data_IF_913408110307
#
_entry.id   IF_913408110307
#
_cell.length_a   1.000
_cell.length_b   1.000
_cell.length_c   1.000
_cell.angle_alpha   90.00
_cell.angle_beta   90.00
_cell.angle_gamma   90.00
#
_symmetry.space_group_name_H-M   'P 1'
#
loop_
_entity.id
_entity.type
_entity.pdbx_description
1 polymer ?
#
# COMPACT_ATOMS: atom_id res chain seq x y z
N UNK A 1 34.40 18.40 24.15
CA UNK A 1 34.37 16.76 24.36
C UNK A 1 34.16 16.29 22.92
N UNK A 2 35.07 15.72 22.35
CA UNK A 2 35.12 14.76 21.49
C UNK A 2 34.83 13.40 21.41
N UNK A 3 32.97 13.34 21.15
CA UNK A 3 32.47 11.72 20.36
C UNK A 3 33.00 11.43 19.64
N UNK A 4 33.54 10.08 20.06
CA UNK A 4 34.69 9.23 19.55
C UNK A 4 33.54 8.40 18.57
N UNK A 5 32.77 9.15 17.91
CA UNK A 5 31.76 7.97 17.40
C UNK A 5 32.32 6.37 16.71
N UNK A 6 32.17 5.30 17.51
CA UNK A 6 32.02 3.85 16.86
C UNK A 6 30.99 3.64 16.93
N UNK A 7 30.66 2.65 15.95
CA UNK A 7 29.53 1.22 15.16
C UNK A 7 30.30 0.07 16.11
N UNK A 8 31.21 0.14 16.14
CA UNK A 8 31.49 -1.66 17.01
C UNK A 8 31.88 -1.40 18.22
N UNK A 9 30.85 -0.49 18.92
CA UNK A 9 30.77 -0.35 20.35
C UNK A 9 29.42 -0.94 20.55
N UNK A 10 29.71 -1.80 21.97
CA UNK A 10 28.59 -2.94 22.22
C UNK A 10 27.76 -1.87 22.71
N UNK A 11 26.55 -1.83 22.49
CA UNK A 11 25.29 -1.17 23.43
C UNK A 11 24.24 -2.05 23.91
N UNK A 12 23.96 -1.85 25.25
CA UNK A 12 22.89 -3.07 26.00
C UNK A 12 21.41 -2.88 24.47
N UNK A 13 21.42 -4.15 24.26
CA UNK A 13 19.71 -3.87 23.45
C UNK A 13 18.58 -4.40 24.07
N UNK A 14 18.38 -3.35 24.75
CA UNK A 14 16.99 -3.39 25.74
C UNK A 14 15.84 -2.82 24.20
N UNK A 15 15.13 -4.40 24.00
CA UNK A 15 14.01 -4.60 22.67
C UNK A 15 13.17 -3.40 22.64
N UNK A 16 12.64 -2.84 23.74
CA UNK A 16 11.58 -2.05 24.05
C UNK A 16 11.25 -0.51 24.09
N UNK A 17 12.35 -0.19 24.32
CA UNK A 17 12.74 1.54 24.24
C UNK A 17 12.20 2.37 23.62
N UNK A 18 11.94 2.09 22.00
CA UNK A 18 11.75 2.71 21.11
C UNK A 18 9.97 3.10 21.36
N UNK A 19 9.71 4.59 22.08
CA UNK A 19 8.44 5.14 21.87
C UNK A 19 8.07 6.11 21.09
N UNK A 20 7.57 6.10 19.47
CA UNK A 20 7.60 7.19 18.88
C UNK A 20 6.86 8.71 19.01
N UNK A 21 7.63 9.98 19.13
CA UNK A 21 7.04 11.20 19.46
C UNK A 21 5.61 11.41 19.13
N UNK A 22 4.87 11.88 19.76
CA UNK A 22 3.75 11.74 20.79
C UNK A 22 2.71 12.59 18.84
N UNK A 23 3.63 13.14 18.70
CA UNK A 23 3.02 14.04 16.93
C UNK A 23 3.36 13.06 15.28
N UNK A 24 4.05 12.02 15.98
CA UNK A 24 3.97 11.03 15.08
C UNK A 24 3.11 10.22 14.25
N UNK A 25 2.73 9.88 13.15
CA UNK A 25 1.92 9.69 12.35
C UNK A 25 1.56 7.80 13.11
N UNK A 26 2.28 7.64 13.25
CA UNK A 26 2.16 6.23 14.03
C UNK A 26 1.26 6.18 15.19
N UNK A 27 1.25 7.07 16.20
CA UNK A 27 0.05 7.11 17.16
C UNK A 27 -1.29 7.07 16.41
N UNK A 28 -1.33 8.55 15.57
CA UNK A 28 -3.02 8.44 14.56
C UNK A 28 -3.44 7.10 14.14
N UNK A 29 -2.27 6.73 13.63
CA UNK A 29 -2.73 4.73 12.92
C UNK A 29 -3.67 4.09 13.83
N UNK A 30 -2.75 4.31 15.24
CA UNK A 30 -2.88 2.86 16.20
C UNK A 30 -4.48 3.29 16.28
N UNK A 31 -4.28 4.87 17.09
CA UNK A 31 -5.49 5.15 17.37
C UNK A 31 -6.65 5.00 16.35
N UNK A 32 -6.53 5.00 15.16
CA UNK A 32 -7.16 4.88 13.79
C UNK A 32 -7.94 3.45 13.78
N UNK A 33 -6.89 2.54 13.93
CA UNK A 33 -7.17 1.05 13.80
C UNK A 33 -7.56 0.36 14.82
N UNK A 34 -7.63 1.14 16.39
CA UNK A 34 -8.03 0.25 17.56
C UNK A 34 -9.68 0.89 17.39
N UNK A 35 -9.89 2.11 16.75
CA UNK A 35 -11.27 2.89 16.57
C UNK A 35 -12.14 1.50 15.81
N UNK A 36 -11.70 0.79 15.15
CA UNK A 36 -12.26 -0.03 13.99
C UNK A 36 -12.66 -1.31 14.94
N UNK A 37 -12.25 -1.76 16.06
CA UNK A 37 -12.22 -2.81 17.04
C UNK A 37 -12.28 -3.79 16.32
N UNK A 38 -11.64 -4.00 15.72
CA UNK A 38 -11.11 -5.64 14.73
C UNK A 38 -11.32 -6.60 15.72
N UNK A 39 -12.45 -7.25 15.85
CA UNK A 39 -12.26 -8.65 16.10
C UNK A 39 -12.67 -9.66 15.13
N UNK A 40 -11.90 -10.77 14.71
CA UNK A 40 -12.10 -11.65 13.71
C UNK A 40 -11.69 -13.07 14.82
N UNK A 41 -12.74 -13.52 14.91
CA UNK A 41 -12.20 -14.75 15.30
C UNK A 41 -12.28 -15.88 14.07
N UNK A 42 -10.77 -16.50 13.92
CA UNK A 42 -10.11 -17.23 13.48
C UNK A 42 -11.01 -18.46 13.38
N UNK A 43 -11.91 -18.79 12.42
CA UNK A 43 -13.04 -20.35 12.78
C UNK A 43 -11.74 -21.60 12.21
N UNK A 44 -11.31 -21.51 11.31
CA UNK A 44 -10.45 -22.73 10.59
C UNK A 44 -9.15 -23.24 11.03
N UNK A 45 -8.89 -24.22 11.52
CA UNK A 45 -7.90 -25.03 11.70
C UNK A 45 -6.69 -24.73 11.43
N UNK A 46 -6.00 -23.99 10.68
CA UNK A 46 -4.76 -23.61 10.80
C UNK A 46 -4.44 -21.83 11.24
N UNK A 47 -4.41 -21.58 12.42
CA UNK A 47 -4.54 -20.06 12.83
C UNK A 47 -3.73 -18.94 11.98
N UNK A 48 -4.11 -18.07 11.50
CA UNK A 48 -3.40 -17.01 11.16
C UNK A 48 -1.87 -16.77 11.28
N UNK A 49 -1.29 -16.57 10.70
CA UNK A 49 0.53 -16.62 11.07
C UNK A 49 0.52 -14.33 11.49
N UNK A 50 -0.82 -14.08 11.17
CA UNK A 50 -0.36 -12.55 11.78
C UNK A 50 -1.90 -12.24 12.50
N UNK A 51 -1.58 -11.08 12.85
CA UNK A 51 -2.79 -10.03 13.66
C UNK A 51 -3.18 -8.98 12.09
N UNK A 52 -4.17 -9.34 12.60
CA UNK A 52 -5.04 -8.30 11.21
C UNK A 52 -4.97 -6.72 11.28
N UNK A 53 -4.50 -6.48 13.00
CA UNK A 53 -4.54 -5.14 13.35
C UNK A 53 -3.08 -5.00 12.91
N UNK A 54 -2.54 -5.45 13.59
CA UNK A 54 -0.71 -4.95 13.30
C UNK A 54 -1.09 -5.27 11.93
N UNK A 55 -1.09 -5.85 11.33
CA UNK A 55 -0.85 -5.52 9.62
C UNK A 55 -1.63 -4.85 8.85
N UNK A 56 -2.89 -4.30 9.06
CA UNK A 56 -3.70 -3.09 8.63
C UNK A 56 -2.74 -1.46 9.21
N UNK A 57 -2.48 -1.88 10.58
CA UNK A 57 -1.23 -0.56 10.95
C UNK A 57 -0.22 -0.63 9.65
N UNK A 58 0.90 -1.26 9.80
CA UNK A 58 1.56 -1.31 8.91
C UNK A 58 1.07 -1.05 7.64
N UNK A 59 0.61 -1.31 7.26
CA UNK A 59 0.33 -0.94 5.38
C UNK A 59 -0.21 0.28 5.17
N UNK A 60 -1.24 0.74 6.31
CA UNK A 60 -1.52 2.19 6.49
C UNK A 60 0.04 2.82 6.67
N UNK A 61 0.94 2.36 7.30
CA UNK A 61 1.71 3.45 7.47
C UNK A 61 2.60 3.66 6.24
N UNK A 62 2.70 2.28 5.97
CA UNK A 62 4.08 2.26 4.81
C UNK A 62 3.22 2.87 3.91
N UNK A 63 1.72 3.25 3.29
CA UNK A 63 1.07 4.13 2.34
C UNK A 63 1.38 5.59 2.53
N UNK A 64 1.45 6.18 4.18
CA UNK A 64 1.18 7.69 4.29
C UNK A 64 2.98 7.79 3.91
N UNK A 65 3.97 7.17 3.45
CA UNK A 65 5.15 7.70 3.24
C UNK A 65 5.69 6.84 1.65
N UNK A 66 4.51 6.97 1.02
CA UNK A 66 4.39 6.12 -0.22
C UNK A 66 5.09 4.97 -1.01
N UNK A 67 5.47 3.95 0.36
CA UNK A 67 5.66 2.70 -0.13
C UNK A 67 4.77 1.73 -0.45
N UNK A 68 4.44 1.09 -1.11
CA UNK A 68 3.83 0.23 -1.81
C UNK A 68 3.76 -1.19 -2.30
N UNK A 69 5.48 -1.53 -2.42
CA UNK A 69 5.90 -2.59 -2.98
C UNK A 69 5.60 -3.60 -1.08
N UNK A 70 5.04 -4.71 -1.13
CA UNK A 70 5.38 -5.41 -0.30
C UNK A 70 6.73 -5.92 0.33
N UNK A 71 7.81 -5.84 -0.66
CA UNK A 71 8.93 -6.02 -0.82
C UNK A 71 9.95 -4.89 0.39
N UNK A 72 9.16 -3.56 -0.23
CA UNK A 72 9.79 -2.45 0.45
C UNK A 72 8.60 -1.99 1.79
N UNK A 73 7.27 -2.98 1.88
CA UNK A 73 6.71 -2.70 2.74
C UNK A 73 7.45 -3.86 4.17
N UNK A 74 8.15 -4.73 3.77
CA UNK A 74 9.24 -5.67 4.38
C UNK A 74 10.14 -5.42 4.96
N UNK A 75 10.74 -4.27 3.86
CA UNK A 75 12.11 -3.51 4.36
C UNK A 75 11.66 -2.55 5.27
N UNK A 76 11.00 -1.88 5.06
CA UNK A 76 10.02 -0.56 6.28
C UNK A 76 9.80 -1.06 7.49
N UNK A 77 9.35 -2.47 7.60
CA UNK A 77 9.02 -3.05 9.30
C UNK A 77 9.84 -3.55 9.72
N UNK A 78 11.42 -3.92 9.09
CA UNK A 78 12.63 -4.04 9.49
C UNK A 78 13.74 -2.72 9.56
N UNK A 79 13.54 -1.62 8.96
CA UNK A 79 14.18 -0.33 9.13
C UNK A 79 13.39 0.69 10.17
N UNK A 80 12.65 0.47 10.15
CA UNK A 80 11.66 1.50 10.58
C UNK A 80 11.12 1.40 11.95
N UNK A 81 12.11 1.93 12.99
CA UNK A 81 11.47 1.98 14.55
C UNK A 81 10.12 2.75 14.77
N UNK A 82 9.27 3.42 13.82
CA UNK A 82 7.94 3.26 14.48
C UNK A 82 6.96 2.45 13.64
N UNK A 83 7.44 1.82 12.52
CA UNK A 83 6.62 0.59 12.19
C UNK A 83 6.75 -0.60 12.75
N UNK A 84 8.11 -1.20 13.32
CA UNK A 84 8.43 -1.99 14.74
C UNK A 84 7.54 -1.80 15.51
N UNK A 85 7.20 -0.82 16.39
CA UNK A 85 6.07 -0.38 17.56
C UNK A 85 5.13 -0.68 16.92
N UNK A 86 4.50 -0.50 15.77
CA UNK A 86 3.18 -0.63 15.62
C UNK A 86 2.74 -1.90 15.36
N UNK A 87 3.88 -3.17 14.61
CA UNK A 87 3.88 -4.06 14.62
C UNK A 87 4.07 -5.12 15.96
N UNK A 88 4.26 -4.27 17.05
CA UNK A 88 4.56 -5.14 18.37
C UNK A 88 6.19 -6.02 17.96
N UNK A 89 6.84 -5.35 17.25
CA UNK A 89 8.39 -5.84 16.70
C UNK A 89 7.65 -7.43 15.87
N UNK A 90 7.06 -7.69 15.42
CA UNK A 90 6.65 -8.88 14.35
C UNK A 90 7.28 -8.23 13.06
N UNK A 91 7.94 -9.01 11.98
CA UNK A 91 8.39 -8.73 11.02
C UNK A 91 7.74 -9.76 10.13
N UNK A 92 6.44 -9.31 9.77
CA UNK A 92 5.62 -9.97 8.25
C UNK A 92 6.37 -9.83 7.14
N UNK A 93 6.69 -11.04 6.68
CA UNK A 93 7.44 -11.51 5.10
C UNK A 93 6.48 -10.94 3.99
N UNK A 94 7.25 -10.39 3.28
CA UNK A 94 6.56 -9.54 1.82
C UNK A 94 5.36 -10.61 1.16
N UNK A 95 5.34 -12.02 1.73
CA UNK A 95 4.59 -12.93 0.81
C UNK A 95 2.56 -12.87 2.17
N UNK A 96 3.22 -12.74 3.30
CA UNK A 96 2.51 -12.16 3.81
C UNK A 96 1.94 -10.76 4.10
N UNK A 97 2.46 -10.12 3.94
CA UNK A 97 1.98 -8.61 3.57
C UNK A 97 1.59 -8.74 2.29
N UNK A 98 1.14 -9.55 0.80
CA UNK A 98 1.03 -9.35 -0.54
C UNK A 98 -0.59 -10.06 0.10
N UNK A 99 -0.27 -11.38 0.40
CA UNK A 99 -1.56 -12.47 1.11
C UNK A 99 -2.51 -11.25 1.58
N UNK A 100 -2.15 -10.54 2.35
CA UNK A 100 -3.24 -9.72 3.74
C UNK A 100 -3.92 -9.00 2.65
N UNK A 101 -3.05 -8.03 1.25
CA UNK A 101 -3.67 -7.30 0.62
C UNK A 101 -4.98 -7.39 -0.40
N UNK A 102 -4.97 -8.64 -0.61
CA UNK A 102 -5.92 -9.26 -1.22
C UNK A 102 -6.53 -10.37 -0.89
N UNK A 103 -7.10 -9.78 0.52
CA UNK A 103 -7.80 -11.09 0.95
C UNK A 103 -8.82 -10.48 1.41
N UNK A 104 -9.68 -11.69 1.63
CA UNK A 104 -11.35 -11.25 1.49
C UNK A 104 -11.64 -10.15 2.82
N UNK A 105 -11.23 -10.60 3.58
CA UNK A 105 -11.01 -9.99 4.91
C UNK A 105 -10.45 -8.38 4.91
N UNK A 106 -9.81 -8.07 4.48
CA UNK A 106 -9.60 -6.74 4.70
C UNK A 106 -10.09 -5.96 3.17
N UNK A 107 -10.86 -6.79 2.46
CA UNK A 107 -11.80 -6.12 1.67
C UNK A 107 -12.92 -5.63 1.77
N UNK A 108 -13.62 -6.63 2.96
CA UNK A 108 -14.90 -6.35 3.31
C UNK A 108 -14.40 -5.24 4.46
N UNK A 109 -13.74 -5.11 5.08
CA UNK A 109 -12.81 -4.68 6.22
C UNK A 109 -13.11 -2.71 5.34
N UNK A 110 -12.55 -2.64 4.60
CA UNK A 110 -12.32 -1.10 3.85
C UNK A 110 -13.66 -1.08 3.34
N UNK A 111 -14.73 -2.02 2.59
CA UNK A 111 -15.60 -1.85 2.01
C UNK A 111 -16.36 -0.98 3.42
N UNK A 112 -16.60 -1.79 4.79
CA UNK A 112 -17.42 -1.14 5.37
C UNK A 112 -16.79 -0.04 6.21
N UNK A 113 -15.43 0.40 6.32
CA UNK A 113 -14.85 1.37 6.48
C UNK A 113 -15.37 2.61 5.52
N UNK A 114 -14.84 2.28 4.54
CA UNK A 114 -15.19 3.66 3.27
C UNK A 114 -16.73 4.03 3.88
N UNK A 115 -18.26 2.96 3.91
CA UNK A 115 -19.31 2.94 4.20
C UNK A 115 -19.31 4.03 5.40
N UNK A 116 -18.27 3.81 6.56
CA UNK A 116 -18.27 4.60 8.02
C UNK A 116 -18.29 5.95 7.83
N UNK A 117 -17.15 5.92 6.43
CA UNK A 117 -16.33 6.94 6.69
C UNK A 117 -17.75 8.25 5.78
N UNK A 118 -18.18 7.60 4.71
CA UNK A 118 -18.99 8.23 3.58
C UNK A 118 -20.03 8.81 4.69
N UNK A 119 -20.75 8.46 5.76
CA UNK A 119 -22.25 8.16 6.50
C UNK A 119 -21.04 9.50 7.62
N UNK A 120 -19.75 9.92 8.21
CA UNK A 120 -19.39 10.66 8.85
C UNK A 120 -19.24 11.69 7.97
N UNK A 121 -18.81 12.10 6.89
CA UNK A 121 -18.36 13.09 6.40
C UNK A 121 -20.14 13.39 5.64
N UNK A 122 -20.78 12.99 5.81
CA UNK A 122 -22.57 13.43 5.64
C UNK A 122 -23.02 14.01 6.70
N UNK A 123 -22.46 13.45 7.79
CA UNK A 123 -22.97 13.94 8.60
C UNK A 123 -22.41 15.79 9.30
N UNK A 124 -21.07 15.51 9.20
CA UNK A 124 -20.28 16.82 9.17
C UNK A 124 -20.61 17.67 7.65
N UNK A 125 -21.65 17.36 7.33
CA UNK A 125 -22.11 18.35 6.03
C UNK A 125 -20.87 18.70 5.22
N UNK A 126 -19.67 17.60 5.21
CA UNK A 126 -18.54 17.19 4.37
C UNK A 126 -18.57 17.48 2.94
N UNK A 127 -19.68 16.56 2.33
CA UNK A 127 -19.83 15.72 1.29
C UNK A 127 -21.32 16.08 0.89
N UNK A 128 -21.69 16.47 -0.02
CA UNK A 128 -23.31 16.03 -0.46
C UNK A 128 -23.57 15.10 -1.11
N UNK A 129 -24.51 14.78 -1.35
CA UNK A 129 -25.20 13.43 -1.72
C UNK A 129 -25.06 13.84 -3.39
N UNK A 130 -24.87 15.11 -3.93
CA UNK A 130 -24.96 15.81 -5.47
C UNK A 130 -23.57 15.09 -5.97
N UNK A 131 -23.69 13.84 -7.17
CA UNK A 131 -22.95 13.39 -7.66
C UNK A 131 -22.16 15.33 -8.95
N UNK A 132 -21.22 15.62 -8.53
CA UNK A 132 -20.54 16.55 -9.50
C UNK A 132 -20.01 16.01 -10.77
N UNK A 133 -20.94 15.68 -11.80
CA UNK A 133 -19.91 15.34 -13.34
C UNK A 133 -19.67 16.41 -13.94
N UNK A 134 -18.15 16.73 -13.51
CA UNK A 134 -17.27 17.73 -14.12
C UNK A 134 -17.35 17.54 -15.98
N UNK A 135 -17.78 18.32 -16.51
CA UNK A 135 -17.76 17.71 -17.66
C UNK A 135 -15.89 17.66 -18.21
N UNK A 136 -15.09 17.37 -17.66
CA UNK A 136 -13.60 17.02 -17.95
C UNK A 136 -13.61 15.71 -18.61
N UNK A 137 -14.21 15.97 -19.77
CA UNK A 137 -12.99 14.45 -20.75
C UNK A 137 -11.88 14.39 -20.56
N UNK A 138 -11.58 13.28 -19.81
CA UNK A 138 -10.24 12.52 -19.72
C UNK A 138 -10.14 11.95 -20.65
N UNK A 139 -10.02 12.40 -22.29
CA UNK A 139 -9.43 11.19 -23.04
C UNK A 139 -8.14 10.86 -22.72
N UNK A 140 -8.48 9.33 -22.29
CA UNK A 140 -7.36 8.47 -22.08
C UNK A 140 -6.35 8.71 -23.30
N UNK A 141 -5.72 8.29 -23.48
CA UNK A 141 -4.60 8.04 -24.79
C UNK A 141 -5.09 6.96 -25.83
N UNK A 142 -6.41 7.63 -25.45
CA UNK A 142 -7.11 6.92 -27.28
C UNK A 142 -6.58 7.83 -28.31
N UNK A 143 -5.66 7.42 -29.41
CA UNK A 143 -5.60 7.83 -30.57
C UNK A 143 -6.69 8.06 -31.08
N UNK A 144 -6.82 8.74 -31.93
CA UNK A 144 -8.57 9.90 -32.15
C UNK A 144 -9.17 8.55 -33.52
N UNK A 145 -7.87 8.02 -34.12
CA UNK A 145 -7.46 7.29 -34.78
C UNK A 145 -7.45 5.65 -34.46
N UNK A 146 -8.18 5.21 -34.17
CA UNK A 146 -8.11 3.30 -33.80
C UNK A 146 -8.24 2.65 -34.66
N UNK A 147 -8.85 3.27 -35.62
CA UNK A 147 -8.83 2.58 -37.32
C UNK A 147 -7.60 2.63 -37.98
N UNK A 148 -6.95 1.73 -38.32
CA UNK A 148 -5.90 1.51 -39.05
C UNK A 148 -6.49 1.06 -40.26
N UNK A 149 -6.33 1.75 -41.59
CA UNK A 149 -6.47 1.24 -43.42
C UNK A 149 -5.93 0.14 -43.16
N UNK A 150 -6.60 -1.10 -43.65
CA UNK A 150 -5.85 -2.65 -43.89
C UNK A 150 -4.29 -2.31 -45.05
N UNK A 151 -4.98 -1.37 -45.96
CA UNK A 151 -3.50 -1.24 -46.99
C UNK A 151 -2.50 -0.52 -46.50
N UNK A 152 -2.46 0.16 -45.09
CA UNK A 152 -1.59 0.68 -44.42
C UNK A 152 -0.66 -0.28 -43.27
N UNK A 153 -1.58 -0.89 -43.28
CA UNK A 153 -0.95 -2.48 -42.06
C UNK A 153 -0.43 -3.00 -42.85
N UNK A 154 -0.73 -3.50 -44.45
CA UNK A 154 -0.22 -4.23 -45.02
C UNK A 154 1.33 -3.53 -45.94
N UNK A 155 1.31 -2.32 -45.93
CA UNK A 155 2.34 -1.62 -46.82
C UNK A 155 3.29 -1.68 -45.34
N UNK A 156 3.36 -1.25 -44.35
CA UNK A 156 4.24 -1.28 -43.39
C UNK A 156 4.57 -3.08 -42.57
N UNK A 157 4.05 -3.94 -43.05
CA UNK A 157 4.23 -5.43 -42.67
C UNK A 157 5.05 -5.62 -43.57
N UNK A 158 5.14 -5.42 -44.92
CA UNK A 158 5.81 -5.30 -45.49
C UNK A 158 7.42 -4.62 -45.70
N UNK A 159 7.21 -3.43 -45.51
CA UNK A 159 8.46 -2.96 -45.23
C UNK A 159 9.12 -2.69 -44.18
N UNK A 160 8.96 -3.92 -43.09
CA UNK A 160 9.10 -3.97 -42.00
C UNK A 160 9.98 -5.19 -42.15
N UNK A 161 9.50 -6.48 -42.89
CA UNK A 161 10.02 -7.63 -43.21
C UNK A 161 11.14 -7.84 -43.94
N UNK A 162 11.53 -6.22 -45.26
CA UNK A 162 12.17 -6.35 -46.22
C UNK A 162 13.76 -5.96 -45.42
N UNK A 163 12.92 -4.58 -44.34
CA UNK A 163 14.01 -4.31 -43.37
C UNK A 163 14.51 -5.38 -42.32
N UNK A 164 13.94 -6.24 -41.73
CA UNK A 164 14.21 -7.63 -41.37
C UNK A 164 15.59 -7.57 -41.93
N UNK A 165 15.15 -8.36 -42.78
CA UNK A 165 15.93 -9.29 -44.18
C UNK A 165 17.11 -8.51 -44.36
N UNK A 166 17.33 -7.43 -44.65
CA UNK A 166 18.45 -6.11 -44.53
C UNK A 166 19.29 -6.71 -43.60
N UNK A 167 18.85 -6.65 -42.29
CA UNK A 167 19.45 -6.48 -40.72
C UNK A 167 20.08 -7.78 -40.53
N UNK A 168 18.93 -8.95 -41.10
CA UNK A 168 19.61 -10.21 -41.07
C UNK A 168 20.64 -10.64 -42.29
N UNK A 169 20.98 -10.15 -43.42
CA UNK A 169 22.66 -10.12 -44.33
C UNK A 169 23.12 -9.51 -43.47
#
# INVERSE_FOLDING_TARGET
MHTYYNMNQLTLDITTSYIPKKENTAWFINELVESLQISDPYFFGRPREYDLAAMLKLVLFAYTRSVFSSRKIEQLAEESLPARWLTQEQLPSYRTIARFRVSVEIENLLTKGLDSLVDYLRKCQLIDDAVFIDGTKILADANKYSFVWKKSTIKFDQMNRETILQMMA
#
